data_IF_954762459401
#
_entry.id   IF_954762459401
#
_cell.length_a   1.000
_cell.length_b   1.000
_cell.length_c   1.000
_cell.angle_alpha   90.00
_cell.angle_beta   90.00
_cell.angle_gamma   90.00
#
_symmetry.space_group_name_H-M   'P 1'
#
loop_
_entity.id
_entity.type
_entity.pdbx_description
1 polymer ?
#
# COMPACT_ATOMS: atom_id res chain seq x y z
N UNK A 1 0.12 18.07 -8.95
CA UNK A 1 -0.64 16.65 -10.00
C UNK A 1 -1.03 15.87 -9.48
N UNK A 2 -2.37 15.34 -10.37
CA UNK A 2 -3.17 14.77 -9.74
C UNK A 2 -3.11 12.80 -10.96
N UNK A 3 -3.15 12.34 -9.86
CA UNK A 3 -3.04 10.86 -10.76
C UNK A 3 -4.31 10.18 -10.57
N UNK A 4 -4.79 9.26 -11.73
CA UNK A 4 -6.65 8.93 -11.56
C UNK A 4 -5.61 6.97 -10.70
N UNK A 5 -6.22 6.73 -10.02
CA UNK A 5 -6.45 5.51 -9.02
C UNK A 5 -7.29 4.59 -9.82
N UNK A 6 -7.16 3.51 -10.32
CA UNK A 6 -8.01 2.59 -11.03
C UNK A 6 -8.19 1.54 -10.93
N UNK A 7 -9.22 0.44 -10.65
CA UNK A 7 -8.61 -1.14 -10.31
C UNK A 7 -8.78 -1.39 -12.21
N UNK A 8 -7.88 -2.72 -12.47
CA UNK A 8 -8.13 -3.45 -13.44
C UNK A 8 -9.71 -3.27 -14.51
N UNK A 9 -11.04 -3.88 -13.64
CA UNK A 9 -11.62 -3.69 -14.16
C UNK A 9 -12.16 -2.46 -14.44
N UNK A 10 -11.44 -1.35 -13.52
CA UNK A 10 -12.18 0.01 -13.67
C UNK A 10 -13.73 0.38 -12.95
N UNK A 11 -13.98 -0.69 -12.19
CA UNK A 11 -15.36 -0.42 -10.91
C UNK A 11 -15.00 0.58 -10.04
N UNK A 12 -13.83 0.83 -9.50
CA UNK A 12 -12.91 0.93 -8.22
C UNK A 12 -12.55 2.30 -9.13
N UNK A 13 -12.34 3.72 -9.14
CA UNK A 13 -11.62 4.80 -9.26
C UNK A 13 -11.26 5.73 -8.35
N UNK A 14 -10.80 6.37 -8.36
CA UNK A 14 -10.25 7.80 -7.92
C UNK A 14 -9.53 8.19 -8.28
N UNK A 15 -8.39 9.29 -7.46
CA UNK A 15 -7.56 10.21 -7.83
C UNK A 15 -6.23 10.30 -6.70
N UNK A 16 -5.53 10.89 -6.50
CA UNK A 16 -4.29 10.60 -6.06
C UNK A 16 -4.00 12.15 -6.27
N UNK A 17 -3.53 13.21 -5.08
CA UNK A 17 -2.56 14.27 -5.03
C UNK A 17 -1.40 14.09 -4.35
N UNK A 18 -0.42 14.18 -5.56
CA UNK A 18 0.98 13.57 -5.86
C UNK A 18 1.80 14.86 -4.87
N UNK A 19 1.07 15.57 -4.70
CA UNK A 19 1.85 16.95 -3.90
C UNK A 19 1.74 16.44 -1.96
N UNK A 20 1.17 15.51 -1.89
CA UNK A 20 0.64 15.09 -0.32
C UNK A 20 1.41 13.75 -0.27
N UNK A 21 2.27 13.02 -1.37
CA UNK A 21 2.99 12.11 -1.17
C UNK A 21 4.48 12.45 0.01
N UNK A 22 4.61 11.33 0.94
CA UNK A 22 5.63 11.49 1.49
C UNK A 22 6.56 10.74 0.83
N UNK A 23 6.59 9.24 0.25
CA UNK A 23 8.02 8.69 -0.38
C UNK A 23 7.20 7.64 -1.24
N UNK A 24 7.91 7.01 -2.22
CA UNK A 24 7.97 6.03 -2.87
C UNK A 24 9.14 4.71 -2.59
N UNK A 25 8.43 3.67 -2.20
CA UNK A 25 9.19 2.79 -2.24
C UNK A 25 8.69 1.19 -2.25
N UNK A 26 10.07 0.66 -2.91
CA UNK A 26 9.43 -0.74 -2.89
C UNK A 26 9.61 -1.78 -1.51
N UNK A 27 8.61 -2.71 -1.02
CA UNK A 27 9.00 -3.27 -0.15
C UNK A 27 8.92 -5.30 -0.17
N UNK A 28 9.99 -5.70 0.09
CA UNK A 28 10.23 -7.13 -0.28
C UNK A 28 10.07 -7.93 1.25
N UNK A 29 9.12 -7.19 1.76
CA UNK A 29 8.74 -8.03 3.30
C UNK A 29 8.00 -9.59 2.81
N UNK A 30 8.04 -10.53 3.78
CA UNK A 30 6.99 -11.40 3.79
C UNK A 30 5.35 -11.47 3.74
N UNK A 31 5.39 -10.25 4.15
CA UNK A 31 3.93 -9.92 4.53
C UNK A 31 3.07 -9.36 2.74
N UNK A 32 4.30 -8.60 2.15
CA UNK A 32 3.99 -7.93 0.90
C UNK A 32 3.95 -9.02 -0.18
N UNK A 33 4.99 -10.20 0.18
CA UNK A 33 4.29 -11.19 -1.19
C UNK A 33 3.53 -12.02 -0.68
N UNK A 34 3.35 -12.43 0.54
CA UNK A 34 2.14 -12.94 0.99
C UNK A 34 0.81 -12.62 0.30
N UNK A 35 0.30 -10.92 0.23
CA UNK A 35 -0.58 -10.26 0.13
C UNK A 35 -0.71 -10.42 -1.72
N UNK A 36 0.25 -10.20 -2.65
CA UNK A 36 0.57 -10.33 -3.67
C UNK A 36 -0.33 -11.92 -4.26
N UNK A 37 0.65 -12.66 -4.08
CA UNK A 37 0.08 -13.81 -3.87
C UNK A 37 -1.39 -14.28 -3.89
N UNK A 38 -1.83 -13.78 -2.42
CA UNK A 38 -3.22 -13.85 -2.11
C UNK A 38 -4.31 -13.16 -3.14
N UNK A 39 -3.95 -12.20 -3.69
CA UNK A 39 -4.35 -11.30 -4.58
C UNK A 39 -4.13 -12.20 -6.09
N UNK A 40 -3.47 -12.79 -6.68
CA UNK A 40 -3.04 -13.28 -7.64
C UNK A 40 -3.08 -12.64 -8.79
N UNK A 41 -2.96 -11.64 -8.90
CA UNK A 41 -2.67 -10.77 -9.39
C UNK A 41 -1.60 -10.18 -10.33
N UNK A 42 -1.38 -10.37 -11.83
CA UNK A 42 -0.31 -10.02 -11.94
C UNK A 42 0.30 -8.28 -12.22
N UNK A 43 1.61 -8.28 -11.96
CA UNK A 43 2.08 -7.10 -12.31
C UNK A 43 2.20 -6.31 -10.36
N UNK A 44 1.95 -6.66 -9.30
CA UNK A 44 2.03 -6.92 -7.85
C UNK A 44 3.14 -7.10 -7.61
N UNK A 45 3.81 -7.72 -7.74
CA UNK A 45 5.37 -7.65 -7.37
C UNK A 45 6.64 -7.51 -9.05
N UNK A 46 8.05 -7.16 -8.29
CA UNK A 46 8.65 -6.83 -8.93
C UNK A 46 9.39 -8.58 -9.05
N UNK A 47 10.33 -8.58 -10.20
CA UNK A 47 11.21 -10.27 -9.88
C UNK A 47 11.88 -10.72 -8.90
N UNK A 48 12.25 -9.75 -8.34
CA UNK A 48 12.84 -9.98 -6.64
C UNK A 48 11.50 -10.29 -5.82
N UNK A 49 10.40 -10.25 -6.19
CA UNK A 49 9.32 -10.00 -5.03
C UNK A 49 8.82 -8.87 -4.08
N UNK A 50 9.59 -7.77 -4.95
CA UNK A 50 9.23 -5.86 -3.95
C UNK A 50 7.64 -6.19 -4.50
N UNK A 51 6.86 -5.10 -3.61
CA UNK A 51 6.18 -4.29 -3.73
C UNK A 51 5.98 -3.16 -4.14
N UNK A 52 5.81 -1.93 -5.17
CA UNK A 52 5.96 -0.72 -4.96
C UNK A 52 4.97 0.00 -4.39
N UNK A 53 4.80 0.71 -3.65
CA UNK A 53 3.90 1.65 -2.37
C UNK A 53 4.38 2.94 -2.36
N UNK A 54 3.49 3.76 -2.93
CA UNK A 54 3.39 5.53 -2.75
C UNK A 54 2.83 5.39 -1.28
N UNK A 55 3.85 6.08 -0.01
CA UNK A 55 3.33 6.22 1.15
C UNK A 55 3.02 8.03 1.19
N UNK A 56 1.67 8.18 1.54
CA UNK A 56 1.31 9.56 1.21
C UNK A 56 0.15 9.92 2.53
N UNK A 57 -0.16 11.12 2.73
CA UNK A 57 -1.00 11.59 3.35
C UNK A 57 -3.15 10.58 3.08
N UNK A 58 -3.64 10.36 3.61
CA UNK A 58 -4.80 9.78 3.16
C UNK A 58 -5.74 11.05 2.35
N UNK A 59 -5.44 12.04 2.88
CA UNK A 59 -6.17 13.26 2.06
C UNK A 59 -5.32 13.11 0.63
N UNK A 60 -4.71 12.50 0.28
CA UNK A 60 -4.40 12.50 -0.46
C UNK A 60 -5.29 11.87 -2.13
N UNK A 61 -6.03 10.71 -1.39
CA UNK A 61 -6.89 10.26 -1.94
C UNK A 61 -7.79 9.99 -1.83
N UNK A 62 -8.64 9.89 -2.89
CA UNK A 62 -10.46 10.34 -2.98
C UNK A 62 -11.26 8.89 -3.93
N UNK A 63 -12.00 8.18 -3.62
CA UNK A 63 -12.53 7.34 -4.55
C UNK A 63 -13.26 8.13 -5.55
N UNK A 64 -13.73 7.85 -6.30
CA UNK A 64 -14.66 8.67 -7.36
C UNK A 64 -16.13 7.61 -7.79
N UNK A 65 -15.56 6.51 -7.56
CA UNK A 65 -16.66 5.56 -7.84
C UNK A 65 -16.35 3.76 -7.29
N UNK A 66 -17.46 3.05 -7.26
CA UNK A 66 -16.75 1.43 -6.53
C UNK A 66 -16.48 1.24 -5.33
N UNK A 67 -16.69 1.91 -4.03
CA UNK A 67 -16.37 2.07 -2.80
C UNK A 67 -16.81 0.46 -2.03
N UNK A 68 -18.12 0.48 -2.78
CA UNK A 68 -19.08 -1.07 -2.17
C UNK A 68 -17.62 -2.07 -2.67
N UNK A 69 -17.33 -2.09 -3.39
CA UNK A 69 -16.32 -3.34 -4.27
C UNK A 69 -15.15 -3.26 -3.54
N UNK A 70 -14.27 -2.29 -2.56
CA UNK A 70 -12.99 -2.26 -1.59
C UNK A 70 -13.48 -2.86 -0.09
N UNK A 71 -12.53 -4.18 -0.67
CA UNK A 71 -12.89 -4.67 0.61
C UNK A 71 -11.14 -4.85 1.66
N UNK A 72 -11.53 -5.42 2.83
CA UNK A 72 -9.76 -5.42 3.75
C UNK A 72 -9.81 -6.58 3.75
N UNK A 73 -8.25 -6.82 4.15
CA UNK A 73 -8.13 -7.85 5.26
C UNK A 73 -6.78 -7.81 5.87
N UNK A 74 -6.40 -8.58 6.49
CA UNK A 74 -4.94 -8.29 7.44
C UNK A 74 -4.48 -9.81 7.66
N UNK A 75 -2.98 -10.11 7.29
CA UNK A 75 -2.39 -11.04 7.26
C UNK A 75 -2.28 -11.86 8.50
N UNK A 76 -2.06 -10.91 9.57
CA UNK A 76 -1.72 -11.54 10.99
C UNK A 76 -2.36 -10.91 12.41
N UNK A 77 -2.15 -11.04 13.32
CA UNK A 77 -3.02 -10.43 14.33
C UNK A 77 -2.06 -9.19 14.58
N UNK A 78 -2.52 -7.45 15.05
CA UNK A 78 -2.02 -6.58 14.96
C UNK A 78 -1.33 -5.93 13.79
N UNK A 79 -1.38 -6.66 12.70
CA UNK A 79 -0.62 -6.15 11.25
C UNK A 79 -1.41 -5.14 10.85
N UNK A 80 -0.88 -4.59 9.66
CA UNK A 80 -1.45 -3.43 8.93
C UNK A 80 -2.61 -4.01 7.89
N UNK A 81 -3.65 -3.14 7.56
CA UNK A 81 -4.81 -3.47 6.84
C UNK A 81 -4.47 -3.29 5.34
N UNK A 82 -4.89 -4.01 4.75
CA UNK A 82 -4.87 -4.24 3.48
C UNK A 82 -5.82 -4.16 2.76
N UNK A 83 -6.05 -3.35 1.91
CA UNK A 83 -6.82 -2.93 0.87
C UNK A 83 -6.84 -3.15 -0.49
N UNK A 84 -7.95 -3.61 -1.09
CA UNK A 84 -7.82 -4.14 -2.60
C UNK A 84 -9.61 -3.84 -3.42
N UNK A 85 -9.73 -3.75 -4.18
CA UNK A 85 -10.95 -4.18 -5.45
C UNK A 85 -11.43 -5.44 -5.31
N UNK A 86 -12.26 -5.89 -4.62
CA UNK A 86 -12.63 -6.73 -4.98
C UNK A 86 -13.29 -7.29 -5.85
N UNK A 87 -14.06 -6.79 -6.71
CA UNK A 87 -14.28 -6.99 -8.42
C UNK A 87 -13.15 -7.53 -8.94
N UNK A 88 -11.77 -7.58 -8.97
CA UNK A 88 -10.74 -7.92 -9.99
C UNK A 88 -9.69 -8.01 -9.12
N UNK A 89 -9.65 -8.08 -7.95
CA UNK A 89 -8.85 -8.38 -6.41
C UNK A 89 -7.60 -7.45 -6.86
N UNK A 90 -7.56 -6.31 -7.43
CA UNK A 90 -6.29 -5.12 -7.54
C UNK A 90 -5.98 -4.22 -6.25
N UNK A 91 -5.01 -4.41 -6.03
CA UNK A 91 -4.65 -4.20 -4.53
C UNK A 91 -5.01 -2.70 -4.76
N UNK A 92 -5.23 -1.75 -3.90
CA UNK A 92 -5.29 -0.49 -3.51
C UNK A 92 -4.37 0.46 -2.59
N UNK A 93 -4.34 -0.58 -1.48
CA UNK A 93 -3.51 0.47 -0.23
C UNK A 93 -3.22 -0.06 0.71
N UNK A 94 -1.72 -0.01 1.36
CA UNK A 94 -2.15 -0.44 3.24
C UNK A 94 -2.64 0.62 4.03
N UNK A 95 -2.33 0.31 5.43
CA UNK A 95 -2.90 1.34 6.25
C UNK A 95 -2.45 0.41 7.74
N UNK A 96 -1.88 1.93 8.86
CA UNK A 96 -1.89 1.37 10.10
C UNK A 96 -3.13 1.29 10.49
N UNK A 97 -3.89 0.11 11.64
CA UNK A 97 -5.11 0.21 12.21
C UNK A 97 -5.50 1.02 12.92
N UNK A 98 -4.82 2.33 13.75
CA UNK A 98 -5.31 3.38 14.10
C UNK A 98 -5.73 4.42 13.21
N UNK A 99 -6.69 4.66 12.40
CA UNK A 99 -7.48 5.62 11.35
C UNK A 99 -6.55 6.93 12.03
N UNK A 100 -6.60 7.29 13.20
CA UNK A 100 -5.71 8.92 13.23
C UNK A 100 -4.34 8.97 13.21
N UNK A 101 -3.32 7.74 12.64
CA UNK A 101 -2.27 7.58 11.87
C UNK A 101 -2.50 8.67 10.19
N UNK A 102 -1.89 9.61 10.09
CA UNK A 102 -2.56 9.88 8.89
C UNK A 102 -1.45 9.64 7.23
N UNK A 103 -1.29 8.36 7.50
CA UNK A 103 -0.53 7.40 6.51
C UNK A 103 -1.22 6.60 5.65
N UNK A 104 -1.28 6.56 4.43
CA UNK A 104 -1.79 5.30 3.88
C UNK A 104 -0.56 4.88 2.27
N UNK A 105 -0.29 4.34 2.19
CA UNK A 105 0.63 3.10 1.56
C UNK A 105 -0.15 2.59 0.24
N UNK A 106 -0.37 3.12 -1.05
CA UNK A 106 -0.84 3.33 -2.27
C UNK A 106 -0.08 2.42 -2.89
N UNK A 107 -0.39 1.24 -3.48
CA UNK A 107 -0.20 0.40 -4.30
C UNK A 107 0.27 1.04 -5.55
N UNK A 108 1.48 0.93 -6.35
CA UNK A 108 1.87 2.04 -7.16
C UNK A 108 0.82 0.86 -8.94
N UNK A 109 0.56 -0.18 -8.40
CA UNK A 109 -0.02 -1.04 -9.46
C UNK A 109 -1.63 -0.48 -9.74
N UNK A 110 -2.20 -0.06 -8.58
CA UNK A 110 -3.37 0.72 -9.22
C UNK A 110 -3.03 2.42 -9.48
N UNK A 111 -2.34 2.58 -10.09
CA UNK A 111 -2.25 4.03 -10.18
C UNK A 111 -1.96 4.21 -11.95
N UNK A 112 -2.51 5.26 -12.39
CA UNK A 112 -2.63 5.01 -13.73
C UNK A 112 -2.51 6.65 -14.47
N UNK A 113 -1.88 6.63 -15.45
CA UNK A 113 -0.87 5.88 -16.29
C UNK A 113 0.67 5.62 -15.43
N UNK A 114 1.14 4.65 -15.43
CA UNK A 114 2.69 4.41 -15.28
C UNK A 114 3.84 5.14 -15.41
N UNK A 115 4.16 6.06 -16.44
CA UNK A 115 4.51 6.61 -16.51
C UNK A 115 4.65 8.09 -16.05
N UNK A 116 3.44 8.56 -15.41
CA UNK A 116 3.01 9.54 -14.27
C UNK A 116 3.05 9.17 -12.94
N UNK A 117 2.81 8.10 -12.81
CA UNK A 117 3.66 7.62 -11.52
C UNK A 117 5.35 7.79 -11.46
N UNK A 118 6.26 7.57 -12.01
CA UNK A 118 7.32 7.54 -12.28
C UNK A 118 7.84 9.08 -12.26
N UNK A 119 6.77 9.96 -13.29
CA UNK A 119 7.59 11.38 -12.92
C UNK A 119 6.84 12.12 -11.87
N UNK A 120 5.96 12.17 -11.32
CA UNK A 120 5.13 12.08 -9.58
C UNK A 120 6.03 11.80 -8.77
N UNK A 121 6.91 10.85 -8.66
CA UNK A 121 7.34 9.87 -7.23
C UNK A 121 8.97 9.46 -7.38
N UNK A 122 9.61 9.64 -9.05
CA UNK A 122 9.93 8.95 -8.93
C UNK A 122 10.35 7.21 -9.23
N UNK A 123 11.24 7.01 -9.66
CA UNK A 123 11.24 5.28 -10.23
C UNK A 123 11.00 4.23 -9.02
N UNK A 124 10.63 3.47 -9.23
CA UNK A 124 10.62 2.10 -8.09
C UNK A 124 11.54 1.74 -7.66
N UNK A 125 12.23 1.36 -6.96
CA UNK A 125 13.29 1.11 -6.21
C UNK A 125 14.44 1.99 -5.48
N UNK A 126 14.09 3.43 -5.83
CA UNK A 126 15.05 4.33 -4.80
C UNK A 126 14.58 4.18 -3.60
N UNK A 127 13.75 3.70 -2.69
CA UNK A 127 13.69 3.45 -1.25
C UNK A 127 13.74 1.87 -1.46
N UNK A 128 14.06 1.37 -0.84
CA UNK A 128 14.21 -0.24 -0.77
C UNK A 128 13.83 -1.10 1.04
N UNK A 129 13.05 -1.25 1.02
CA UNK A 129 12.28 -2.03 2.35
C UNK A 129 12.73 -3.20 2.56
N UNK A 130 13.28 -4.25 3.91
CA UNK A 130 13.17 -5.10 3.48
C UNK A 130 14.23 -5.76 2.63
N UNK A 131 15.14 -5.38 2.18
CA UNK A 131 16.21 -5.73 1.42
C UNK A 131 16.86 -7.60 1.41
N UNK A 132 16.62 -8.04 2.69
CA UNK A 132 16.68 -9.07 2.91
C UNK A 132 15.87 -10.42 3.47
N UNK A 133 15.04 -9.98 2.90
CA UNK A 133 13.72 -11.10 2.31
C UNK A 133 13.49 -11.10 0.96
N UNK A 134 13.85 -10.54 0.22
CA UNK A 134 13.95 -10.03 -1.16
C UNK A 134 14.46 -11.87 -1.93
N UNK A 135 13.80 -12.03 -2.93
CA UNK A 135 13.77 -13.32 -3.50
C UNK A 135 15.59 -13.76 -3.99
N UNK A 136 15.99 -12.52 -4.36
CA UNK A 136 17.28 -12.15 -4.55
C UNK A 136 18.03 -11.13 -4.29
N UNK A 137 19.21 -10.66 -5.19
CA UNK A 137 19.90 -9.38 -4.60
C UNK A 137 19.30 -8.16 -5.09
N UNK A 138 19.20 -7.37 -4.25
CA UNK A 138 18.50 -6.25 -4.49
C UNK A 138 19.47 -4.94 -3.68
N UNK A 139 19.52 -3.70 -4.49
CA UNK A 139 20.29 -2.80 -3.95
C UNK A 139 20.08 -2.31 -2.69
N UNK A 140 21.03 -1.91 -1.32
CA UNK A 140 20.46 -1.57 0.29
C UNK A 140 20.23 0.02 -0.42
N UNK A 141 19.48 0.42 0.52
CA UNK A 141 19.13 2.30 0.40
C UNK A 141 18.94 3.01 1.40
N UNK A 142 20.19 2.68 2.32
CA UNK A 142 19.82 3.15 4.00
C UNK A 142 19.66 4.79 4.32
N UNK A 143 20.32 5.43 3.39
CA UNK A 143 20.16 6.81 3.60
C UNK A 143 18.37 7.24 3.29
N UNK A 144 18.44 7.02 1.92
CA UNK A 144 16.98 7.39 1.34
C UNK A 144 15.82 6.61 2.05
N UNK A 145 16.22 5.69 2.94
CA UNK A 145 15.47 4.85 4.00
C UNK A 145 15.05 5.70 5.15
N UNK A 146 16.32 6.35 5.36
CA UNK A 146 16.41 7.15 6.62
C UNK A 146 15.21 8.32 6.28
N UNK A 147 15.45 9.26 5.31
CA UNK A 147 15.30 9.96 5.04
C UNK A 147 13.91 10.09 4.39
N UNK A 148 13.06 8.74 3.97
CA UNK A 148 11.87 8.66 3.25
C UNK A 148 10.93 8.45 5.00
N UNK A 149 11.47 7.94 6.04
CA UNK A 149 11.06 7.63 7.35
C UNK A 149 10.85 8.94 7.84
N UNK A 150 12.15 9.93 7.82
CA UNK A 150 11.83 11.59 8.55
C UNK A 150 10.78 11.79 7.70
N UNK A 151 10.57 11.68 6.47
CA UNK A 151 9.67 12.77 5.79
C UNK A 151 8.10 12.19 6.10
N UNK A 152 8.12 10.98 6.28
CA UNK A 152 6.47 10.25 6.59
C UNK A 152 6.23 10.94 8.31
N UNK A 153 7.49 10.56 9.24
CA UNK A 153 7.40 10.97 10.58
C UNK A 153 6.52 12.21 10.39
N UNK A 154 7.65 13.34 9.83
CA UNK A 154 7.21 14.66 9.77
C UNK A 154 5.90 15.22 9.30
N UNK A 155 5.44 14.32 8.56
CA UNK A 155 4.08 14.20 7.71
C UNK A 155 2.73 13.88 8.74
N UNK A 156 2.94 12.76 9.37
CA UNK A 156 2.34 12.20 10.65
C UNK A 156 2.07 13.15 11.74
N UNK A 157 3.28 13.91 11.77
CA UNK A 157 3.18 14.78 13.16
C UNK A 157 2.74 16.29 13.15
N UNK A 158 2.71 16.57 11.65
CA UNK A 158 2.12 17.66 11.33
C UNK A 158 0.45 17.62 11.08
N UNK A 159 -0.01 16.69 10.56
CA UNK A 159 -1.47 16.10 10.46
C UNK A 159 -2.03 15.86 11.76
N UNK A 160 -1.44 15.30 12.59
CA UNK A 160 -1.96 15.07 13.90
C UNK A 160 -1.94 16.28 14.96
N UNK A 161 -0.91 17.63 14.69
CA UNK A 161 -0.82 19.01 15.07
C UNK A 161 -2.07 20.07 14.53
N UNK A 162 -2.59 19.68 13.13
CA UNK A 162 -3.50 20.15 12.59
C UNK A 162 -4.69 19.60 12.99
N UNK A 163 -4.86 18.41 14.15
CA UNK A 163 -6.18 17.56 14.51
C UNK A 163 -7.07 17.30 13.00
N UNK A 164 -5.90 16.58 11.82
CA UNK A 164 -6.75 15.98 10.78
C UNK A 164 -7.79 14.90 11.47
N UNK A 165 -8.44 14.84 11.06
CA UNK A 165 -9.56 13.39 11.23
C UNK A 165 -9.30 12.13 10.53
N UNK A 166 -9.52 11.15 11.11
CA UNK A 166 -9.57 9.81 10.28
C UNK A 166 -10.52 10.12 9.02
N UNK A 167 -10.24 9.25 7.87
CA UNK A 167 -10.92 9.18 6.69
C UNK A 167 -9.96 8.42 5.53
N UNK A 168 -10.73 8.51 4.40
CA UNK A 168 -10.56 7.03 3.44
C UNK A 168 -10.97 6.06 4.21
N UNK A 169 -10.41 5.06 4.70
CA UNK A 169 -10.74 3.77 4.96
C UNK A 169 -11.61 3.55 6.41
N UNK A 170 -11.72 4.51 7.09
CA UNK A 170 -11.95 4.48 8.68
C UNK A 170 -13.39 5.86 8.65
N UNK A 171 -14.02 5.44 9.81
CA UNK A 171 -15.39 6.26 10.31
C UNK A 171 -14.26 7.36 11.06
N UNK A 172 -15.27 8.26 11.62
CA UNK A 172 -14.65 9.70 12.67
C UNK A 172 -14.64 9.33 13.59
N UNK A 173 -14.74 7.97 14.04
CA UNK A 173 -13.88 7.42 14.81
C UNK A 173 -13.03 6.51 14.95
N UNK A 174 -12.23 6.38 14.02
CA UNK A 174 -11.19 5.65 13.42
C UNK A 174 -11.32 4.45 13.32
N UNK A 175 -12.52 3.73 13.22
CA UNK A 175 -12.96 2.49 13.44
C UNK A 175 -13.06 2.12 11.61
N UNK A 176 -12.15 0.85 10.73
CA UNK A 176 -12.42 0.30 9.82
C UNK A 176 -13.69 0.33 9.22
N UNK A 177 -13.76 1.27 8.18
CA UNK A 177 -15.01 0.67 7.07
C UNK A 177 -15.93 0.06 6.60
N UNK A 178 -14.80 -0.97 6.28
CA UNK A 178 -14.79 -2.35 5.46
C UNK A 178 -14.33 -3.28 6.27
N UNK A 179 -14.93 -4.64 6.04
CA UNK A 179 -15.01 -5.81 6.87
C UNK A 179 -13.08 -5.87 6.85
N UNK A 180 -12.72 -5.72 8.29
CA UNK A 180 -10.91 -6.64 7.74
C UNK A 180 -11.14 -7.82 8.47
N UNK A 181 -11.34 -8.91 7.95
CA UNK A 181 -11.08 -10.02 8.17
C UNK A 181 -9.70 -10.35 8.50
N UNK A 182 -9.03 -11.06 9.33
CA UNK A 182 -8.18 -12.13 9.74
C UNK A 182 -8.17 -12.99 8.65
N UNK A 183 -6.66 -13.28 7.84
CA UNK A 183 -7.38 -14.33 7.16
C UNK A 183 -6.73 -15.28 8.58
N UNK A 184 -7.24 -15.69 9.13
CA UNK A 184 -7.31 -17.38 10.02
C UNK A 184 -6.07 -18.06 9.71
N UNK A 185 -4.98 -18.48 10.24
CA UNK A 185 -4.38 -19.50 10.21
C UNK A 185 -3.09 -19.75 9.31
N UNK A 186 -2.36 -18.53 9.49
CA UNK A 186 -1.03 -18.71 8.62
C UNK A 186 -0.89 -19.47 7.31
N UNK A 187 -1.18 -18.10 6.24
CA UNK A 187 -0.52 -18.61 4.74
C UNK A 187 0.72 -19.31 4.28
N UNK A 188 1.49 -18.96 4.94
CA UNK A 188 3.31 -19.52 5.44
C UNK A 188 3.17 -21.08 5.45
N UNK A 189 2.09 -21.83 5.82
CA UNK A 189 2.00 -23.68 5.50
C UNK A 189 1.62 -23.83 4.69
N UNK A 190 1.17 -23.47 3.22
CA UNK A 190 0.97 -24.13 2.06
C UNK A 190 2.11 -23.38 0.97
N UNK A 191 3.33 -22.66 1.03
CA UNK A 191 4.45 -22.03 -0.14
C UNK A 191 5.52 -23.10 0.31
N UNK A 192 5.56 -24.26 1.55
CA UNK A 192 6.32 -25.01 1.56
C UNK A 192 6.86 -27.00 1.27
N UNK A 193 5.71 -27.13 0.45
CA UNK A 193 6.02 -28.16 -0.24
C UNK A 193 5.82 -28.62 -1.60
N UNK A 194 7.52 -28.26 -2.43
CA UNK A 194 7.89 -28.80 -3.18
C UNK A 194 7.89 -30.55 -2.93
N UNK A 195 7.39 -31.06 -4.10
CA UNK A 195 7.94 -32.23 -4.17
C UNK A 195 9.49 -33.08 -4.35
N UNK A 196 9.77 -34.20 -3.63
CA UNK A 196 11.00 -34.11 -3.74
C UNK A 196 11.79 -34.44 -4.79
#
# INVERSE_FOLDING_TARGET
MTLELRCRCGQVQGTVDARRAYARATCYCGDCRAYARHLGQPGVMDAQGGTDIVAMNPLAVRFTAGEEHIAGLCLRQGGLLRWYAACCRTPLANTPRDGKVAYVGVVAACLVPEADVDAAFGPPGHVVLNSDSAVGDVRRTPLAFLAAGARIAMGIMAARLRGQAPGLFFSANGQPLRTAYPLGEDPRGEAGREPA
#
